data_IF_531320325560
#
_entry.id   IF_531320325560
#
_cell.length_a   1.000
_cell.length_b   1.000
_cell.length_c   1.000
_cell.angle_alpha   90.00
_cell.angle_beta   90.00
_cell.angle_gamma   90.00
#
_symmetry.space_group_name_H-M   'P 1'
#
loop_
_entity.id
_entity.type
_entity.pdbx_description
1 polymer ?
#
# COMPACT_ATOMS: atom_id res chain seq x y z
N UNK A 1 10.84 -18.34 -2.12
CA UNK A 1 10.46 -16.91 -2.04
C UNK A 1 8.73 -16.63 -2.08
N UNK A 2 8.39 -16.07 -1.26
CA UNK A 2 7.01 -15.82 -0.64
C UNK A 2 6.49 -14.55 -0.85
N UNK A 3 6.58 -13.54 -1.58
CA UNK A 3 7.25 -12.30 -1.61
C UNK A 3 5.81 -11.23 -1.27
N UNK A 4 4.70 -11.38 -1.63
CA UNK A 4 3.70 -10.70 -1.73
C UNK A 4 2.18 -10.88 -0.68
N UNK A 5 2.19 -12.37 -1.08
CA UNK A 5 0.77 -12.16 -0.57
C UNK A 5 1.19 -12.62 0.96
N UNK A 6 1.79 -13.11 1.66
CA UNK A 6 2.90 -13.06 3.19
C UNK A 6 2.36 -11.93 3.34
N UNK A 7 2.89 -10.97 2.88
CA UNK A 7 2.71 -9.74 3.45
C UNK A 7 1.43 -8.88 3.53
N UNK A 8 -0.08 -9.21 2.90
CA UNK A 8 -0.91 -8.70 3.26
C UNK A 8 -1.80 -9.58 4.42
N UNK A 9 -1.14 -10.70 4.53
CA UNK A 9 -2.00 -11.74 5.88
C UNK A 9 -1.57 -11.06 6.80
N UNK A 10 -0.14 -10.72 7.06
CA UNK A 10 0.55 -10.16 7.82
C UNK A 10 -0.32 -8.67 8.41
N UNK A 11 -0.67 -8.43 7.23
CA UNK A 11 -1.00 -6.65 7.78
C UNK A 11 -2.86 -7.17 8.42
N UNK A 12 -3.03 -8.08 7.85
CA UNK A 12 -4.92 -8.61 8.39
C UNK A 12 -4.73 -8.82 9.78
N UNK A 13 -3.53 -9.82 10.05
CA UNK A 13 -3.48 -10.49 11.40
C UNK A 13 -3.11 -9.61 12.63
N UNK A 14 -2.14 -8.14 12.05
CA UNK A 14 -1.60 -7.07 13.23
C UNK A 14 -2.95 -6.67 13.28
N UNK A 15 -4.17 -6.01 12.27
CA UNK A 15 -5.06 -5.26 12.17
C UNK A 15 -6.36 -5.88 13.10
N UNK A 16 -6.34 -7.45 12.86
CA UNK A 16 -7.12 -8.09 13.60
C UNK A 16 -6.52 -8.06 15.38
N UNK A 17 -5.25 -7.96 15.46
CA UNK A 17 -4.92 -7.90 17.05
C UNK A 17 -5.33 -6.25 17.26
N UNK A 18 -5.73 -5.77 16.86
CA UNK A 18 -5.98 -4.17 17.06
C UNK A 18 -5.10 -2.94 17.32
N UNK A 19 -3.45 -3.54 16.57
CA UNK A 19 -2.45 -3.32 16.22
C UNK A 19 -2.79 -1.27 15.28
N UNK A 20 -2.42 -0.39 15.66
CA UNK A 20 -2.84 1.07 15.06
C UNK A 20 -1.77 0.77 13.55
N UNK A 21 -2.60 1.19 12.50
CA UNK A 21 -1.87 1.12 11.30
C UNK A 21 -0.27 1.98 10.86
N UNK A 22 0.05 2.55 12.29
CA UNK A 22 1.33 3.32 12.03
C UNK A 22 2.04 1.87 12.80
N UNK A 23 1.98 1.02 13.73
CA UNK A 23 2.47 0.67 14.31
C UNK A 23 2.97 -0.57 13.60
N UNK A 24 2.25 -1.29 13.13
CA UNK A 24 1.58 -2.24 12.03
C UNK A 24 2.82 -2.12 10.53
N UNK A 25 2.86 -0.47 9.96
CA UNK A 25 3.95 0.10 9.01
C UNK A 25 5.57 0.23 9.50
N UNK A 26 5.42 0.18 11.11
CA UNK A 26 6.77 0.36 11.52
C UNK A 26 7.30 -0.69 11.51
N UNK A 27 6.66 -2.22 11.96
CA UNK A 27 7.20 -3.49 12.30
C UNK A 27 7.15 -3.92 10.97
N UNK A 28 6.28 -3.87 9.94
CA UNK A 28 6.46 -4.60 8.57
C UNK A 28 7.55 -3.72 7.76
N UNK A 29 8.13 -2.38 7.98
CA UNK A 29 8.61 -1.81 6.79
C UNK A 29 7.59 -1.22 5.44
N UNK A 30 6.51 -1.27 5.89
CA UNK A 30 5.44 -0.56 5.23
C UNK A 30 5.47 1.01 5.30
N UNK A 31 4.73 1.45 4.02
CA UNK A 31 4.32 2.75 4.18
C UNK A 31 2.96 2.19 4.70
N UNK A 32 2.35 3.66 6.42
CA UNK A 32 0.91 3.85 6.28
C UNK A 32 -0.20 3.37 5.24
N UNK A 33 0.50 4.56 4.02
CA UNK A 33 -1.23 4.24 3.11
C UNK A 33 -1.20 2.34 2.31
N UNK A 34 -0.11 1.93 2.55
CA UNK A 34 -0.19 0.24 2.01
C UNK A 34 -1.17 -0.49 3.07
N UNK A 35 -0.78 0.05 4.20
CA UNK A 35 -1.59 -0.24 5.28
C UNK A 35 -3.00 -0.42 5.33
N UNK A 36 -3.56 1.26 5.20
CA UNK A 36 -4.60 1.58 4.74
C UNK A 36 -5.43 1.14 3.62
N UNK A 37 -4.78 0.66 2.35
CA UNK A 37 -4.99 0.02 1.46
C UNK A 37 -5.85 -1.14 1.71
N UNK A 38 -4.82 -2.34 2.93
CA UNK A 38 -4.95 -3.41 3.23
C UNK A 38 -5.71 -3.47 4.28
N UNK A 39 -6.39 -2.43 4.76
CA UNK A 39 -7.85 -2.36 5.82
C UNK A 39 -9.10 -2.09 5.05
N UNK A 40 -9.03 -1.21 3.68
CA UNK A 40 -10.15 -1.12 3.31
C UNK A 40 -10.81 -1.96 2.02
N UNK A 41 -9.88 -3.38 2.37
CA UNK A 41 -10.57 -4.25 1.37
C UNK A 41 -9.88 -4.40 -0.03
N UNK A 42 -8.50 -4.22 0.06
CA UNK A 42 -7.86 -4.21 -1.12
C UNK A 42 -8.13 -4.03 -2.44
N UNK A 43 -8.77 -2.69 -2.45
CA UNK A 43 -8.92 -1.77 -3.67
C UNK A 43 -8.05 -1.77 -4.88
N UNK A 44 -7.84 -2.73 -5.78
CA UNK A 44 -6.95 -2.81 -6.76
C UNK A 44 -6.72 -1.80 -7.61
N UNK A 45 -5.21 -0.87 -7.44
CA UNK A 45 -4.52 0.46 -7.73
C UNK A 45 -5.60 0.49 -8.91
N UNK A 46 -6.27 1.43 -9.57
CA UNK A 46 -6.55 1.60 -10.96
C UNK A 46 -5.21 2.52 -11.50
N UNK A 47 -4.65 0.82 -12.02
CA UNK A 47 -2.97 1.67 -13.05
C UNK A 47 -3.66 2.49 -13.78
N UNK A 48 -3.58 4.04 -13.53
CA UNK A 48 -4.33 5.05 -13.72
C UNK A 48 -4.45 6.09 -13.63
N UNK A 49 -3.00 6.87 -13.37
CA UNK A 49 -2.76 8.34 -13.49
C UNK A 49 -1.43 8.47 -13.61
N UNK A 50 -0.51 7.45 -14.76
CA UNK A 50 0.23 8.47 -15.36
C UNK A 50 0.20 9.30 -16.38
N UNK A 51 0.22 10.48 -15.24
CA UNK A 51 0.17 11.81 -15.74
C UNK A 51 1.33 12.31 -16.70
N UNK A 52 1.86 11.83 -17.74
CA UNK A 52 2.83 12.80 -18.64
C UNK A 52 2.07 13.53 -19.45
N UNK A 53 1.97 14.47 -18.78
CA UNK A 53 1.73 15.86 -19.60
C UNK A 53 2.15 16.20 -18.78
N UNK A 54 3.14 17.20 -19.24
CA UNK A 54 2.92 18.35 -20.75
C UNK A 54 5.07 18.45 -21.21
N UNK A 55 5.53 17.75 -21.97
CA UNK A 55 6.76 17.92 -22.47
C UNK A 55 6.08 19.06 -24.16
N UNK A 56 6.16 20.65 -23.39
CA UNK A 56 5.69 21.10 -24.25
C UNK A 56 7.80 21.87 -24.51
N UNK A 57 7.77 21.37 -25.84
CA UNK A 57 9.58 21.73 -26.51
C UNK A 57 8.94 23.23 -27.28
N UNK A 58 9.10 24.55 -26.59
CA UNK A 58 9.24 25.50 -27.47
C UNK A 58 10.41 26.02 -28.22
N UNK A 59 10.40 26.41 -29.49
CA UNK A 59 11.35 26.56 -30.72
C UNK A 59 11.62 27.74 -30.13
#
# INVERSE_FOLDING_TARGET
MSSERDRRLQVRALLDSGQTPTEIACQLGISRKTVYNVKAGGVERKVGSMARGRWTRKR
#
